data_IF_441401003183
#
_entry.id   IF_441401003183
#
_cell.length_a   1.000
_cell.length_b   1.000
_cell.length_c   1.000
_cell.angle_alpha   90.00
_cell.angle_beta   90.00
_cell.angle_gamma   90.00
#
_symmetry.space_group_name_H-M   'P 1'
#
loop_
_entity.id
_entity.type
_entity.pdbx_description
1 polymer ?
#
# COMPACT_ATOMS: atom_id res chain seq x y z
N UNK A 1 9.52 0.31 7.75
CA UNK A 1 8.60 -0.25 6.65
C UNK A 1 7.29 0.23 7.38
N UNK A 2 6.16 0.80 6.83
CA UNK A 2 4.89 0.90 7.34
C UNK A 2 4.18 -0.45 7.00
N UNK A 3 3.42 -1.18 8.15
CA UNK A 3 2.92 -2.63 7.93
C UNK A 3 1.46 -2.03 8.04
N UNK A 4 1.19 -2.48 6.58
CA UNK A 4 -0.33 -2.96 6.34
C UNK A 4 -1.28 -4.03 6.39
N UNK A 5 -2.05 -3.90 7.21
CA UNK A 5 -2.99 -5.11 7.75
C UNK A 5 -3.94 -5.55 6.58
N UNK A 6 -4.57 -6.29 6.66
CA UNK A 6 -6.35 -6.89 6.05
C UNK A 6 -7.14 -6.02 6.68
N UNK A 7 -8.04 -5.55 6.10
CA UNK A 7 -8.88 -4.32 6.65
C UNK A 7 -8.79 -3.29 7.44
N UNK A 8 -7.55 -2.72 7.28
CA UNK A 8 -7.30 -1.70 7.68
C UNK A 8 -7.18 -0.57 6.53
N UNK A 9 -7.31 0.33 7.57
CA UNK A 9 -8.55 1.62 6.49
C UNK A 9 -7.00 2.55 6.57
N UNK A 10 -7.37 2.89 4.80
CA UNK A 10 -5.75 3.90 4.34
C UNK A 10 -6.80 5.06 3.53
N UNK A 11 -6.21 6.16 3.61
CA UNK A 11 -6.20 7.34 2.38
C UNK A 11 -5.24 6.98 1.06
N UNK A 12 -5.66 7.20 0.01
CA UNK A 12 -5.48 7.00 -0.75
C UNK A 12 -5.98 7.90 -1.93
N UNK A 13 -4.79 9.11 -2.30
CA UNK A 13 -4.74 10.35 -3.44
C UNK A 13 -3.77 9.78 -4.83
N UNK A 14 -5.08 9.50 -5.80
CA UNK A 14 -4.49 8.99 -6.92
C UNK A 14 -3.93 9.82 -7.70
N UNK A 15 -2.47 9.93 -7.86
CA UNK A 15 -1.50 10.46 -8.64
C UNK A 15 -2.24 11.05 -10.37
N UNK A 16 -3.25 10.44 -10.51
CA UNK A 16 -3.72 11.06 -11.79
C UNK A 16 -4.51 11.91 -11.50
N UNK A 17 -5.27 11.79 -10.18
CA UNK A 17 -6.04 12.86 -10.15
C UNK A 17 -7.70 12.47 -10.06
N UNK A 18 -7.96 10.89 -10.80
CA UNK A 18 -8.94 10.60 -11.20
C UNK A 18 -9.81 10.03 -10.20
N UNK A 19 -8.92 9.99 -8.86
CA UNK A 19 -10.01 9.38 -7.46
C UNK A 19 -9.21 9.61 -6.04
N UNK A 20 -9.43 10.16 -4.95
CA UNK A 20 -9.56 10.03 -3.93
C UNK A 20 -10.43 9.41 -2.37
N UNK A 21 -9.40 9.05 -1.72
CA UNK A 21 -10.82 8.84 -0.45
C UNK A 21 -9.81 8.02 0.54
N UNK A 22 -11.10 7.71 1.30
CA UNK A 22 -10.69 6.25 2.03
C UNK A 22 -10.75 4.78 1.18
N UNK A 23 -10.00 4.33 1.17
CA UNK A 23 -10.05 2.39 1.12
C UNK A 23 -9.68 1.98 2.28
N UNK A 24 -9.62 0.66 2.07
CA UNK A 24 -9.73 -0.92 2.63
C UNK A 24 -8.12 -1.85 2.30
N UNK A 25 -7.37 -1.99 2.87
CA UNK A 25 -6.17 -3.00 2.78
C UNK A 25 -7.00 -4.13 2.45
N UNK A 26 -6.76 -4.83 1.01
CA UNK A 26 -7.54 -6.01 0.52
C UNK A 26 -6.05 -7.56 0.89
N UNK A 27 -4.71 -6.56 0.08
CA UNK A 27 -4.03 -7.66 0.69
C UNK A 27 -2.90 -6.80 0.50
N UNK A 28 -1.99 -6.94 1.26
CA UNK A 28 -0.30 -6.81 1.71
C UNK A 28 0.65 -7.21 1.09
N UNK A 29 0.18 -8.29 0.21
CA UNK A 29 1.09 -9.57 -0.42
C UNK A 29 2.47 -9.57 0.22
N UNK A 30 1.96 -9.61 1.83
CA UNK A 30 3.18 -10.40 3.20
C UNK A 30 4.06 -11.13 2.12
N UNK A 31 3.56 -12.50 1.62
CA UNK A 31 4.27 -13.43 0.67
C UNK A 31 5.04 -13.28 -0.20
N UNK A 32 4.65 -12.03 -0.97
CA UNK A 32 5.74 -11.73 -1.75
C UNK A 32 7.00 -11.18 -1.45
N UNK A 33 6.71 -10.37 -0.51
CA UNK A 33 7.77 -9.82 0.23
C UNK A 33 8.24 -10.40 1.22
N UNK A 34 7.97 -11.50 1.47
CA UNK A 34 8.68 -12.38 3.22
C UNK A 34 10.49 -12.66 2.59
N UNK A 35 10.85 -12.47 1.77
CA UNK A 35 12.19 -12.85 1.94
C UNK A 35 13.44 -11.17 1.90
N UNK A 36 12.64 -10.52 1.46
CA UNK A 36 12.86 -8.86 1.82
C UNK A 36 13.70 -8.76 3.22
N UNK A 37 15.01 -8.48 3.27
CA UNK A 37 15.76 -8.10 4.39
C UNK A 37 15.71 -6.52 4.66
N UNK A 38 15.91 -6.36 5.78
CA UNK A 38 16.04 -4.77 6.53
C UNK A 38 16.95 -4.14 5.29
N UNK A 39 17.93 -4.87 5.34
CA UNK A 39 19.22 -4.04 4.33
C UNK A 39 18.63 -4.22 2.77
N UNK A 40 17.69 -4.58 2.25
CA UNK A 40 17.03 -4.40 1.43
C UNK A 40 16.16 -2.87 1.30
N UNK A 41 15.49 -2.96 2.75
CA UNK A 41 14.53 -2.01 3.06
C UNK A 41 14.98 -0.74 2.91
N UNK A 42 16.25 -0.65 3.64
CA UNK A 42 17.05 0.61 3.57
C UNK A 42 17.06 1.15 2.05
N UNK A 43 17.58 0.08 1.37
CA UNK A 43 17.98 1.04 0.09
C UNK A 43 16.29 1.41 -0.65
N UNK A 44 15.65 0.96 -0.37
CA UNK A 44 13.64 1.89 -0.75
C UNK A 44 13.71 2.72 0.25
N UNK A 45 14.52 3.67 1.05
CA UNK A 45 14.57 4.61 1.96
C UNK A 45 13.51 6.49 1.16
N UNK A 46 14.07 5.88 0.24
CA UNK A 46 13.27 7.09 -0.85
C UNK A 46 11.72 7.03 -1.03
N UNK A 47 11.53 5.58 -1.34
CA UNK A 47 10.02 5.38 -1.86
C UNK A 47 9.40 3.78 -1.51
N UNK A 48 8.91 3.51 -0.86
CA UNK A 48 8.03 2.12 -0.47
C UNK A 48 7.23 2.38 -1.34
N UNK A 49 8.06 1.03 -2.70
CA UNK A 49 7.64 0.72 -4.23
C UNK A 49 6.80 -0.70 -4.46
N UNK A 50 6.31 -1.39 -2.37
CA UNK A 50 6.09 -2.67 -2.54
C UNK A 50 4.31 -1.86 -3.12
N UNK A 51 3.51 -3.32 -3.66
CA UNK A 51 2.13 -3.41 -4.03
C UNK A 51 1.13 -3.48 -2.87
N UNK A 52 0.54 -2.90 -2.77
CA UNK A 52 -0.91 -3.08 -1.91
C UNK A 52 -2.14 -2.60 -2.39
N UNK A 53 -2.96 -4.14 -2.35
CA UNK A 53 -4.30 -3.64 -2.32
C UNK A 53 -5.12 -3.37 -1.85
N UNK A 54 -5.91 -2.28 -2.35
CA UNK A 54 -6.57 -1.79 -1.78
C UNK A 54 -8.17 -1.42 -2.86
N UNK A 55 -9.18 -1.24 -1.63
CA UNK A 55 -10.67 -1.20 -2.27
C UNK A 55 -11.90 -0.76 -1.61
N UNK A 56 -12.86 -0.18 -1.56
CA UNK A 56 -13.66 0.19 -0.92
C UNK A 56 -15.07 -0.68 -0.94
N UNK A 57 -15.30 -1.58 -1.80
CA UNK A 57 -15.90 -2.96 -1.96
C UNK A 57 -16.75 -2.62 -3.14
N UNK A 58 -16.63 -1.86 -3.93
CA UNK A 58 -17.43 -1.79 -5.34
C UNK A 58 -16.10 -1.76 -6.29
N UNK A 59 -14.95 -0.89 -6.03
CA UNK A 59 -13.37 -1.22 -6.72
C UNK A 59 -12.61 -1.49 -6.15
N UNK A 60 -11.14 -1.75 -6.79
CA UNK A 60 -10.02 -2.18 -6.25
C UNK A 60 -9.15 -1.55 -7.30
N UNK A 61 -8.16 -1.60 -6.56
CA UNK A 61 -6.56 -0.54 -7.28
C UNK A 61 -5.17 -0.75 -6.28
N UNK A 62 -4.55 -1.48 -7.19
CA UNK A 62 -3.10 -1.90 -6.90
C UNK A 62 -2.03 -0.61 -6.55
N UNK A 63 -1.66 -0.11 -5.79
CA UNK A 63 -1.33 1.24 -5.54
C UNK A 63 0.16 1.24 -4.70
N UNK A 64 0.84 1.65 -5.00
CA UNK A 64 2.20 1.40 -3.69
C UNK A 64 2.13 1.82 -2.20
N UNK A 65 2.78 0.88 -1.67
CA UNK A 65 2.39 1.60 0.08
C UNK A 65 2.98 3.41 0.37
N UNK A 66 3.90 3.46 -0.42
CA UNK A 66 4.55 5.36 -0.61
C UNK A 66 3.32 5.92 -0.49
N UNK A 67 1.92 5.72 -1.51
CA UNK A 67 1.14 6.72 -1.57
C UNK A 67 -0.15 6.48 -0.71
N UNK A 68 -0.22 5.76 -0.11
CA UNK A 68 -0.79 5.10 1.17
C UNK A 68 -0.67 6.26 2.35
N UNK A 69 -2.03 6.88 3.05
CA UNK A 69 -1.75 7.33 4.49
C UNK A 69 -2.85 6.08 5.37
N UNK A 70 -2.37 5.88 6.54
CA UNK A 70 -2.80 4.66 7.36
C UNK A 70 -3.52 5.90 8.15
N UNK A 71 -4.67 5.78 8.46
CA UNK A 71 -6.18 6.46 9.04
C UNK A 71 -6.08 5.71 10.71
#
# INVERSE_FOLDING_TARGET
MRKFEKGQKVFWNDPAGETFGEYKVYDAFEERYADLTDEDLEALEEFDDRIILIGDGVSEAEVYAAELEIL
#
